data_IF_709850664808
#
_entry.id   IF_709850664808
#
_cell.length_a   1.000
_cell.length_b   1.000
_cell.length_c   1.000
_cell.angle_alpha   90.00
_cell.angle_beta   90.00
_cell.angle_gamma   90.00
#
_symmetry.space_group_name_H-M   'P 1'
#
loop_
_entity.id
_entity.type
_entity.pdbx_description
1 polymer ?
#
# COMPACT_ATOMS: atom_id res chain seq x y z
N UNK A 1 14.14 1.47 31.66
CA UNK A 1 13.21 1.85 30.30
C UNK A 1 12.14 1.77 31.43
N UNK A 2 11.02 2.63 31.53
CA UNK A 2 9.62 2.12 32.35
C UNK A 2 9.01 0.96 30.72
N UNK A 3 7.96 0.22 31.60
CA UNK A 3 7.34 -0.52 30.48
C UNK A 3 6.62 0.17 29.97
N UNK A 4 5.53 0.34 28.94
CA UNK A 4 4.25 1.07 29.37
C UNK A 4 3.22 0.53 29.98
N UNK A 5 2.48 0.51 30.84
CA UNK A 5 1.52 0.54 31.45
C UNK A 5 0.15 0.16 30.69
N UNK A 6 0.04 0.67 29.51
CA UNK A 6 -1.32 0.80 28.75
C UNK A 6 -0.76 0.80 27.19
N UNK A 7 -1.42 -0.91 27.37
CA UNK A 7 -1.26 -1.28 25.15
C UNK A 7 -2.55 -0.60 24.63
N UNK A 8 -2.56 -0.41 23.69
CA UNK A 8 -3.87 -0.27 22.61
C UNK A 8 -4.19 -1.70 22.93
N UNK A 9 -5.82 -1.42 22.65
CA UNK A 9 -6.35 -2.67 22.74
C UNK A 9 -6.40 -3.44 21.06
N UNK A 10 -7.12 -4.97 21.18
CA UNK A 10 -6.67 -5.27 19.61
C UNK A 10 -7.19 -4.92 18.57
N UNK A 11 -6.79 -4.55 17.19
CA UNK A 11 -7.22 -3.51 16.05
C UNK A 11 -7.14 -4.50 15.03
N UNK A 12 -7.34 -6.03 15.40
CA UNK A 12 -6.83 -6.80 14.15
C UNK A 12 -8.29 -6.26 13.29
N UNK A 13 -9.55 -6.08 13.41
CA UNK A 13 -10.74 -6.08 13.13
C UNK A 13 -10.82 -4.80 12.44
N UNK A 14 -10.43 -3.75 12.73
CA UNK A 14 -10.25 -2.52 11.42
C UNK A 14 -9.41 -2.79 10.01
N UNK A 15 -8.60 -3.89 10.20
CA UNK A 15 -7.67 -3.79 9.31
C UNK A 15 -8.17 -5.06 8.47
N UNK A 16 -9.53 -6.45 8.83
CA UNK A 16 -9.90 -7.18 8.47
C UNK A 16 -10.10 -7.01 6.94
N UNK A 17 -10.92 -5.72 7.12
CA UNK A 17 -11.40 -5.97 5.03
C UNK A 17 -9.76 -5.66 4.14
N UNK A 18 -8.74 -5.73 4.65
CA UNK A 18 -7.46 -6.39 4.10
C UNK A 18 -7.15 -6.91 3.37
N UNK A 19 -7.70 -8.11 4.03
CA UNK A 19 -8.16 -9.64 3.80
C UNK A 19 -8.76 -10.13 2.50
N UNK A 20 -9.87 -9.18 2.36
CA UNK A 20 -10.98 -9.18 1.62
C UNK A 20 -10.73 -8.32 0.46
N UNK A 21 -9.32 -7.34 0.16
CA UNK A 21 -9.41 -6.46 -0.57
C UNK A 21 -8.92 -6.64 -2.19
N UNK A 22 -9.58 -6.48 -3.07
CA UNK A 22 -9.09 -6.83 -4.61
C UNK A 22 -7.76 -6.79 -5.33
N UNK A 23 -7.31 -5.60 -4.55
CA UNK A 23 -5.61 -5.97 -4.57
C UNK A 23 -4.88 -6.38 -4.08
N UNK A 24 -5.26 -7.44 -3.34
CA UNK A 24 -4.05 -8.21 -2.62
C UNK A 24 -3.43 -9.11 -3.51
N UNK A 25 -2.63 -9.54 -3.61
CA UNK A 25 -1.44 -9.87 -4.28
C UNK A 25 -1.40 -9.14 -6.02
N UNK A 26 -1.77 -8.23 -5.76
CA UNK A 26 -1.09 -7.00 -6.92
C UNK A 26 0.13 -6.74 -7.08
N UNK A 27 1.23 -6.74 -8.08
CA UNK A 27 1.89 -6.06 -7.99
C UNK A 27 2.08 -4.17 -7.97
N UNK A 28 2.47 -4.14 -6.50
CA UNK A 28 2.34 -2.49 -6.26
C UNK A 28 2.96 -1.56 -7.62
N UNK A 29 3.65 -2.11 -8.51
CA UNK A 29 4.25 -1.26 -9.75
C UNK A 29 2.47 -0.86 -10.33
N UNK A 30 1.43 -1.77 -10.03
CA UNK A 30 0.00 -1.75 -10.89
C UNK A 30 -0.17 0.15 -9.95
N UNK A 31 -0.04 0.64 -8.61
CA UNK A 31 -0.98 1.68 -7.94
C UNK A 31 0.33 2.63 -7.80
N UNK A 32 1.52 2.09 -7.86
CA UNK A 32 2.78 3.26 -7.58
C UNK A 32 3.88 3.26 -8.53
N UNK A 33 4.86 3.77 -8.15
CA UNK A 33 5.47 4.07 -9.49
C UNK A 33 6.67 3.26 -8.87
N UNK A 34 7.49 2.21 -9.45
CA UNK A 34 8.78 1.52 -8.87
C UNK A 34 9.93 2.88 -8.84
N UNK A 35 10.46 2.68 -7.48
CA UNK A 35 11.43 3.69 -6.49
C UNK A 35 12.55 4.33 -7.59
N UNK A 36 12.67 6.14 -8.11
CA UNK A 36 13.41 6.14 -9.55
C UNK A 36 12.96 6.38 -10.71
N UNK A 37 11.50 6.41 -10.86
CA UNK A 37 10.84 6.51 -12.31
C UNK A 37 11.01 7.90 -12.58
N UNK A 38 11.72 8.44 -13.28
CA UNK A 38 11.91 9.87 -13.97
C UNK A 38 11.55 10.19 -15.25
N UNK A 39 10.45 11.19 -15.79
CA UNK A 39 9.98 11.89 -17.29
C UNK A 39 9.28 10.52 -17.66
N UNK A 40 9.61 9.93 -18.91
CA UNK A 40 9.04 9.38 -20.02
C UNK A 40 8.50 8.15 -19.33
N UNK A 41 9.01 7.01 -18.30
CA UNK A 41 8.09 6.02 -18.01
C UNK A 41 7.04 6.42 -17.35
N UNK A 42 6.72 7.52 -16.65
CA UNK A 42 5.98 7.90 -15.54
C UNK A 42 4.50 8.75 -16.85
N UNK A 43 5.10 9.06 -17.75
CA UNK A 43 4.12 9.44 -19.51
C UNK A 43 3.52 8.53 -19.76
N UNK A 44 4.61 7.21 -20.14
CA UNK A 44 4.03 5.97 -20.51
C UNK A 44 2.98 5.49 -20.06
N UNK A 45 3.13 5.35 -18.94
CA UNK A 45 2.64 4.81 -17.93
C UNK A 45 0.83 5.39 -17.74
N UNK A 46 1.18 6.85 -17.75
CA UNK A 46 -0.47 7.80 -17.80
C UNK A 46 -1.18 7.23 -18.91
N UNK A 47 -0.77 7.27 -19.65
CA UNK A 47 -1.15 6.76 -21.26
C UNK A 47 -1.58 5.86 -21.60
N UNK A 48 -1.50 4.57 -20.55
CA UNK A 48 -1.53 2.97 -20.90
C UNK A 48 -2.60 3.38 -20.00
N UNK A 49 -2.81 4.00 -18.97
CA UNK A 49 -4.10 3.80 -18.22
C UNK A 49 -5.66 4.80 -18.57
N UNK A 50 -5.78 5.89 -19.56
CA UNK A 50 -6.66 6.61 -19.78
C UNK A 50 -7.28 5.70 -21.09
#
# INVERSE_FOLDING_TARGET
>A
MPQPNHLPGPNADIWDWQMQGLCRGVDSSMFFHPDGERGRARAQRERRAK
#
